data_IF_007940065264
#
_entry.id   IF_007940065264
#
_cell.length_a   1.000
_cell.length_b   1.000
_cell.length_c   1.000
_cell.angle_alpha   90.00
_cell.angle_beta   90.00
_cell.angle_gamma   90.00
#
_symmetry.space_group_name_H-M   'P 1'
#
loop_
_entity.id
_entity.type
_entity.pdbx_description
1 polymer ?
#
# COMPACT_ATOMS: atom_id res chain seq x y z
N UNK A 1 -9.03 -9.02 1.79
CA UNK A 1 -7.81 -8.73 1.57
C UNK A 1 -7.80 -9.03 0.63
N UNK A 2 -9.07 -9.50 -0.59
CA UNK A 2 -9.17 -9.56 -1.96
C UNK A 2 -9.61 -8.05 -2.79
N UNK A 3 -10.36 -7.57 -1.82
CA UNK A 3 -11.79 -6.33 -1.89
C UNK A 3 -10.69 -4.76 -1.75
N UNK A 4 -9.43 -5.29 -0.88
CA UNK A 4 -8.32 -3.70 -1.01
C UNK A 4 -7.26 -4.75 -2.42
N UNK A 5 -6.85 -5.27 -2.66
CA UNK A 5 -6.52 -5.37 -3.87
C UNK A 5 -7.32 -5.18 -5.06
N UNK A 6 -8.62 -5.47 -5.03
CA UNK A 6 -8.92 -5.51 -6.08
C UNK A 6 -9.60 -3.35 -6.28
N UNK A 7 -9.33 -2.96 -5.12
CA UNK A 7 -9.75 -1.33 -4.95
C UNK A 7 -8.49 -1.01 -5.35
N UNK A 8 -7.26 -1.30 -5.16
CA UNK A 8 -6.24 0.03 -5.77
C UNK A 8 -5.58 -0.77 -6.81
N UNK A 9 -6.02 -2.11 -7.18
CA UNK A 9 -4.85 -2.04 -8.60
C UNK A 9 -5.18 -1.64 -9.68
N UNK A 10 -6.70 -1.19 -9.74
CA UNK A 10 -6.96 -0.37 -11.16
C UNK A 10 -7.24 1.06 -10.47
N UNK A 11 -6.73 1.75 -9.56
CA UNK A 11 -6.10 3.03 -9.22
C UNK A 11 -5.05 3.11 -9.30
N UNK A 12 -4.51 1.85 -8.93
CA UNK A 12 -2.69 2.55 -9.34
C UNK A 12 -2.18 2.29 -11.08
N UNK A 13 -3.31 1.48 -11.58
CA UNK A 13 -3.17 0.79 -12.63
C UNK A 13 -3.77 2.35 -13.93
N UNK A 14 -4.76 3.50 -13.29
CA UNK A 14 -5.07 4.42 -13.78
C UNK A 14 -4.38 5.93 -12.84
N UNK A 15 -3.38 5.71 -11.78
CA UNK A 15 -2.96 7.03 -11.56
C UNK A 15 -1.75 7.27 -12.83
N UNK A 16 -1.68 8.02 -13.43
CA UNK A 16 -1.10 8.56 -14.38
C UNK A 16 0.47 9.62 -13.62
N UNK A 17 0.19 10.33 -12.61
CA UNK A 17 0.71 11.11 -11.60
C UNK A 17 1.47 10.54 -11.16
N UNK A 18 2.09 9.25 -11.31
CA UNK A 18 3.20 8.13 -10.94
C UNK A 18 3.10 8.49 -9.05
N UNK A 19 2.02 9.08 -8.53
CA UNK A 19 2.16 8.86 -7.14
C UNK A 19 0.40 8.87 -6.69
N UNK A 20 -0.15 7.84 -6.03
CA UNK A 20 -1.45 7.25 -5.15
C UNK A 20 -1.56 7.42 -3.79
N UNK A 21 -2.23 8.84 -2.98
CA UNK A 21 -2.03 8.91 -1.74
C UNK A 21 -3.72 8.53 -1.56
N UNK A 22 -4.28 7.80 -0.68
CA UNK A 22 -5.42 7.53 -0.60
C UNK A 22 -5.77 6.90 0.58
N UNK A 23 -7.11 7.44 1.29
CA UNK A 23 -7.51 6.64 2.60
C UNK A 23 -8.60 5.71 2.86
N UNK A 24 -8.29 4.21 2.89
CA UNK A 24 -9.06 3.49 3.07
C UNK A 24 -9.77 3.18 4.93
N UNK A 25 -11.07 2.43 4.33
CA UNK A 25 -11.51 2.61 5.85
C UNK A 25 -11.99 0.99 5.70
N UNK A 26 -11.07 0.15 6.61
CA UNK A 26 -11.78 -1.23 6.49
C UNK A 26 -12.55 -1.81 7.78
N UNK A 27 -13.83 -2.22 7.84
CA UNK A 27 -14.50 -1.99 9.02
C UNK A 27 -13.71 -3.32 9.94
N UNK A 28 -12.52 -4.02 9.53
CA UNK A 28 -11.69 -4.78 10.50
C UNK A 28 -10.43 -3.86 11.21
N UNK A 29 -10.13 -3.21 10.42
CA UNK A 29 -8.58 -2.71 10.83
C UNK A 29 -8.66 -1.21 10.85
N UNK A 30 -10.07 -0.50 10.83
CA UNK A 30 -9.87 0.68 10.92
C UNK A 30 -9.62 1.70 9.80
N UNK A 31 -9.20 3.31 9.81
CA UNK A 31 -8.43 3.88 8.45
C UNK A 31 -7.24 3.53 8.64
N UNK A 32 -7.04 3.56 7.16
CA UNK A 32 -5.26 2.99 6.71
C UNK A 32 -4.83 3.90 5.73
N UNK A 33 -3.76 4.66 6.16
CA UNK A 33 -3.62 5.49 4.68
C UNK A 33 -2.77 4.50 3.85
N UNK A 34 -2.79 4.38 2.54
CA UNK A 34 -2.18 4.06 1.74
C UNK A 34 -1.33 5.12 0.72
N UNK A 35 0.05 5.04 0.37
CA UNK A 35 0.81 5.97 -0.49
C UNK A 35 1.79 5.09 -1.30
N UNK A 36 1.18 4.96 -2.70
CA UNK A 36 1.70 4.41 -3.13
C UNK A 36 2.79 5.19 -4.64
N UNK A 37 3.91 5.00 -4.68
CA UNK A 37 4.73 5.77 -5.47
C UNK A 37 5.53 4.95 -6.36
N UNK A 38 5.66 5.79 -7.36
CA UNK A 38 6.45 4.73 -9.14
C UNK A 38 7.99 5.05 -8.60
N UNK A 39 8.73 4.31 -8.49
CA UNK A 39 10.19 4.24 -8.42
C UNK A 39 10.55 4.65 -9.91
N UNK A 40 11.20 6.13 -9.57
CA UNK A 40 11.57 6.34 -11.35
C UNK A 40 13.21 5.53 -11.39
N UNK A 41 12.92 4.88 -12.32
CA UNK A 41 13.86 4.27 -12.85
C UNK A 41 14.13 2.78 -12.41
N UNK A 42 13.14 2.08 -11.55
CA UNK A 42 12.92 0.36 -11.70
C UNK A 42 11.79 0.41 -11.65
N UNK A 43 10.97 -0.29 -12.50
CA UNK A 43 9.67 -0.71 -12.68
C UNK A 43 9.06 -0.86 -12.06
N UNK A 44 8.99 -0.79 -10.67
CA UNK A 44 8.47 -1.06 -9.31
C UNK A 44 7.48 0.08 -8.70
N UNK A 45 6.65 -0.36 -8.22
CA UNK A 45 5.63 0.40 -7.51
C UNK A 45 5.99 0.39 -6.31
N UNK A 46 6.33 1.54 -5.14
CA UNK A 46 6.66 1.60 -3.56
C UNK A 46 5.18 1.73 -2.66
N UNK A 47 4.93 0.96 -2.15
CA UNK A 47 3.42 1.54 -1.50
C UNK A 47 3.43 1.54 -0.03
N UNK A 48 3.43 2.53 0.70
CA UNK A 48 3.22 2.74 1.84
C UNK A 48 2.43 2.21 2.41
N UNK A 49 2.02 1.87 3.49
CA UNK A 49 0.49 1.39 4.34
C UNK A 49 1.14 1.83 5.60
N UNK A 50 0.07 2.79 6.54
CA UNK A 50 0.00 3.09 7.65
C UNK A 50 -1.60 3.02 8.12
N UNK A 51 -0.93 2.43 9.37
CA UNK A 51 -2.60 1.88 10.14
C UNK A 51 -2.98 2.80 11.36
N UNK A 52 -3.88 3.55 11.38
CA UNK A 52 -4.27 4.22 12.87
C UNK A 52 -3.83 3.63 14.13
N UNK A 53 -4.13 2.37 14.17
CA UNK A 53 -3.79 1.39 15.82
C UNK A 53 -2.71 0.16 14.86
N UNK A 54 -1.95 0.05 15.96
CA UNK A 54 -1.29 -1.19 16.44
C UNK A 54 -1.60 -2.12 15.66
N UNK A 55 -2.78 -2.70 16.01
CA UNK A 55 -3.67 -3.68 15.78
C UNK A 55 -4.01 -4.04 13.77
N UNK A 56 -4.42 -2.59 13.36
CA UNK A 56 -4.27 -2.24 12.02
C UNK A 56 -2.78 -2.78 11.62
N UNK A 57 -1.92 -2.10 11.76
CA UNK A 57 -0.86 -2.34 11.51
C UNK A 57 0.35 -3.97 11.33
N UNK A 58 -0.15 -4.57 12.84
CA UNK A 58 0.65 -5.92 12.69
C UNK A 58 -0.09 -6.59 11.82
N UNK A 59 -1.80 -6.59 11.69
CA UNK A 59 -2.60 -7.38 10.14
C UNK A 59 -1.57 -6.90 8.92
N UNK A 60 -1.69 -5.31 9.04
CA UNK A 60 -0.80 -5.31 7.55
C UNK A 60 0.46 -5.72 7.18
N UNK A 61 1.19 -5.61 8.56
CA UNK A 61 2.93 -6.27 7.99
C UNK A 61 2.57 -8.16 8.03
N UNK A 62 1.92 -8.49 8.50
CA UNK A 62 1.71 -9.70 8.56
C UNK A 62 1.14 -10.48 7.71
N UNK A 63 0.32 -9.45 6.29
CA UNK A 63 -0.30 -9.63 5.11
C UNK A 63 0.67 -9.21 4.09
N UNK A 64 1.81 -8.16 3.97
CA UNK A 64 1.88 -7.42 3.18
C UNK A 64 2.60 -7.72 2.66
N UNK A 65 3.47 -9.33 2.20
CA UNK A 65 3.96 -9.87 1.40
C UNK A 65 2.82 -10.13 0.48
N UNK A 66 1.80 -10.96 1.09
CA UNK A 66 0.89 -11.58 0.23
C UNK A 66 -0.01 -10.31 -0.81
N UNK A 67 -0.11 -9.48 0.13
CA UNK A 67 -0.41 -8.37 -0.92
C UNK A 67 0.57 -7.51 -1.71
N UNK A 68 1.84 -7.42 -1.37
CA UNK A 68 2.83 -7.08 -2.69
C UNK A 68 2.68 -8.24 -4.05
N UNK A 69 2.57 -9.47 -3.59
CA UNK A 69 2.60 -10.57 -4.20
C UNK A 69 1.15 -10.44 -5.48
N UNK A 70 0.50 -10.57 -4.76
CA UNK A 70 -1.05 -9.88 -5.46
C UNK A 70 -1.29 -8.60 -6.28
N UNK A 71 -0.23 -7.72 -6.01
CA UNK A 71 -0.81 -6.53 -6.50
C UNK A 71 0.50 -6.36 -7.48
N UNK A 72 1.64 -7.30 -7.50
CA UNK A 72 2.93 -7.48 -8.51
C UNK A 72 2.38 -8.09 -9.74
N UNK A 73 1.20 -9.65 -9.42
CA UNK A 73 0.56 -10.19 -10.45
C UNK A 73 -0.33 -9.18 -11.00
N UNK A 74 -1.31 -8.52 -10.11
CA UNK A 74 -2.40 -7.62 -11.06
C UNK A 74 -1.65 -6.51 -11.86
N UNK A 75 -0.94 -5.65 -11.35
CA UNK A 75 -0.30 -4.54 -12.25
C UNK A 75 0.34 -5.43 -13.18
N UNK A 76 1.35 -6.59 -13.00
CA UNK A 76 2.35 -6.91 -13.62
C UNK A 76 3.64 -6.36 -13.71
N UNK A 77 3.98 -5.19 -12.72
CA UNK A 77 5.34 -4.78 -12.02
C UNK A 77 5.56 -5.50 -10.89
N UNK A 78 6.80 -5.30 -10.13
CA UNK A 78 7.36 -5.41 -9.19
C UNK A 78 6.39 -4.31 -8.44
N UNK A 79 5.87 -4.92 -7.11
CA UNK A 79 5.59 -3.73 -6.27
C UNK A 79 6.34 -3.91 -4.99
N UNK A 80 6.66 -3.01 -4.11
CA UNK A 80 7.25 -3.26 -2.30
C UNK A 80 5.99 -2.81 -1.54
N UNK A 81 6.02 -3.22 -0.81
CA UNK A 81 5.17 -3.14 0.16
C UNK A 81 5.75 -2.54 1.44
N UNK A 82 5.82 -1.25 1.83
CA UNK A 82 5.98 -0.87 3.43
C UNK A 82 5.04 0.01 4.44
N UNK A 83 5.34 -0.84 5.08
CA UNK A 83 4.75 -0.64 6.80
C UNK A 83 4.84 0.50 7.03
N UNK A 84 4.44 1.43 7.16
CA UNK A 84 5.15 3.04 7.75
C UNK A 84 4.49 2.86 9.44
N UNK A 85 5.48 2.72 10.30
CA UNK A 85 5.84 3.97 11.52
C UNK A 85 4.85 5.38 10.93
N UNK A 86 3.59 5.91 11.43
CA UNK A 86 3.32 7.03 11.38
C UNK A 86 4.03 8.16 12.45
N UNK A 87 4.57 7.23 13.42
CA UNK A 87 5.42 7.87 14.52
C UNK A 87 6.96 8.17 13.41
N UNK A 88 7.25 7.44 12.61
CA UNK A 88 8.60 7.70 11.56
C UNK A 88 8.35 8.68 10.21
N UNK A 89 7.15 9.64 10.58
CA UNK A 89 7.49 10.68 9.62
C UNK A 89 8.44 12.14 10.16
N UNK A 90 8.92 11.98 11.06
CA UNK A 90 10.07 12.63 11.49
C UNK A 90 11.27 12.09 11.83
N UNK A 91 11.82 11.62 11.14
CA UNK A 91 13.63 11.42 11.31
C UNK A 91 14.25 10.97 10.09
N UNK A 92 14.85 10.79 9.42
CA UNK A 92 16.11 11.76 9.40
C UNK A 92 16.63 12.03 8.04
#
# INVERSE_FOLDING_TARGET
MEAFVDQLSPRLRATVDQQLDLLLHLPHLGRIRVSAQRLGGASGWDIGLSGETEGARARLSSRSGRLEEALAQSLGQPVTVRVTDEDEASVT
#
